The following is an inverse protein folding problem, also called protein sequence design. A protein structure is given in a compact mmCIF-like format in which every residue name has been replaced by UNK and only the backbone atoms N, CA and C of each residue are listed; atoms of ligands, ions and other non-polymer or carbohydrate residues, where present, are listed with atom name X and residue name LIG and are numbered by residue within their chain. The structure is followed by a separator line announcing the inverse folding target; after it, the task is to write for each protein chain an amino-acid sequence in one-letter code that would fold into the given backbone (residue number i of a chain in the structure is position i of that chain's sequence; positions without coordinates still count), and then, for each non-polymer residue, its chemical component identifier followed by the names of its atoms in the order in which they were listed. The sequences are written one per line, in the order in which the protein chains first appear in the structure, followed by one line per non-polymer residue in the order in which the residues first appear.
data_IF_484485061547
#
_entry.id   IF_484485061547
#
_cell.length_a   1.000
_cell.length_b   1.000
_cell.length_c   1.000
_cell.angle_alpha   90.00
_cell.angle_beta   90.00
_cell.angle_gamma   90.00
#
_symmetry.space_group_name_H-M   'P 1'
#
loop_
_entity.id
_entity.type
_entity.pdbx_description
1 polymer ?
#
# COMPACT_ATOMS: atom_id res chain seq x y z
N UNK A 1 1.05 -7.20 15.42
CA UNK A 1 2.14 -6.52 16.01
C UNK A 1 2.11 -5.18 15.18
N UNK A 2 1.95 -4.55 14.08
CA UNK A 2 1.96 -3.76 13.94
C UNK A 2 0.84 -2.75 14.04
N UNK A 3 -0.32 -3.77 14.11
CA UNK A 3 -1.59 -2.92 14.34
C UNK A 3 -1.67 -2.52 15.65
N UNK A 4 -0.61 -3.25 16.53
CA UNK A 4 -0.86 -2.76 18.11
C UNK A 4 0.11 -1.48 18.26
N UNK A 5 1.20 -1.34 17.66
CA UNK A 5 1.92 -0.36 17.40
C UNK A 5 1.53 0.78 17.06
N UNK A 6 0.59 0.85 16.02
CA UNK A 6 -0.13 2.02 15.59
C UNK A 6 -1.39 2.12 16.48
N UNK A 7 -1.91 1.44 17.32
CA UNK A 7 -3.23 1.41 17.95
C UNK A 7 -2.14 2.00 19.34
N UNK A 8 -1.21 2.09 19.97
CA UNK A 8 -0.38 2.57 20.75
C UNK A 8 0.38 4.46 20.61
N UNK A 9 -0.36 4.90 19.31
CA UNK A 9 0.20 6.05 18.82
C UNK A 9 -0.99 6.85 19.61
N UNK A 10 -0.55 7.69 20.41
CA UNK A 10 -1.19 8.88 21.27
C UNK A 10 -1.37 10.45 20.80
N UNK A 11 -0.57 11.00 20.18
CA UNK A 11 -0.32 11.95 19.85
C UNK A 11 0.22 11.93 18.16
N UNK A 12 -0.35 13.52 17.55
CA UNK A 12 -0.07 13.23 16.48
C UNK A 12 1.23 13.55 15.89
N UNK A 13 2.35 13.52 16.69
CA UNK A 13 3.90 13.70 15.65
C UNK A 13 3.79 11.98 15.65
N UNK A 14 3.92 11.20 16.88
CA UNK A 14 4.20 10.13 16.81
C UNK A 14 3.45 9.60 16.01
N UNK A 15 1.71 9.38 15.65
CA UNK A 15 1.13 9.07 14.32
C UNK A 15 1.45 9.15 13.39
N UNK A 16 1.98 11.09 12.82
CA UNK A 16 2.89 11.01 11.89
C UNK A 16 4.21 10.44 11.38
N UNK A 17 4.59 9.80 12.70
CA UNK A 17 6.14 9.00 12.23
C UNK A 17 6.04 7.55 12.38
N UNK A 18 4.78 7.20 13.10
CA UNK A 18 4.43 5.54 12.61
C UNK A 18 3.82 5.28 11.33
N UNK A 19 3.06 6.48 10.88
CA UNK A 19 2.60 6.69 9.56
C UNK A 19 3.89 6.42 8.01
N UNK A 20 4.71 7.61 8.49
CA UNK A 20 5.86 7.52 7.52
C UNK A 20 6.67 5.97 7.54
N UNK A 21 6.88 5.55 8.45
CA UNK A 21 7.78 4.29 8.81
C UNK A 21 7.00 2.99 8.20
N UNK A 22 5.52 3.52 7.81
CA UNK A 22 4.38 2.14 7.64
C UNK A 22 4.52 2.42 6.01
N UNK A 23 4.72 3.62 5.67
CA UNK A 23 4.48 3.57 4.24
C UNK A 23 5.95 3.48 3.86
N UNK A 24 7.09 3.48 4.10
CA UNK A 24 8.56 3.25 4.05
C UNK A 24 8.70 1.34 4.17
N UNK A 25 7.77 1.30 4.76
CA UNK A 25 7.99 -0.14 5.04
C UNK A 25 6.94 -1.58 3.84
N UNK A 26 6.10 -0.83 3.35
CA UNK A 26 4.94 -0.73 2.35
C UNK A 26 5.87 -0.78 1.00
N UNK A 27 6.40 0.62 0.70
CA UNK A 27 7.43 0.40 -0.19
C UNK A 27 8.37 -0.35 -0.49
N UNK A 28 9.19 -0.73 0.59
CA UNK A 28 10.20 -2.17 0.64
C UNK A 28 9.58 -3.03 0.10
N UNK A 29 8.48 -3.90 0.89
CA UNK A 29 7.76 -4.92 0.12
C UNK A 29 7.33 -4.73 -1.47
N UNK A 30 6.78 -3.35 -1.97
CA UNK A 30 6.72 -3.06 -3.02
C UNK A 30 7.87 -3.31 -4.55
N UNK A 31 8.85 -3.16 -3.96
CA UNK A 31 10.34 -2.86 -4.51
C UNK A 31 10.47 -4.77 -5.04
N UNK A 32 10.62 -5.21 -3.56
CA UNK A 32 10.39 -6.59 -3.86
C UNK A 32 9.40 -7.59 -4.78
N UNK A 33 8.38 -7.35 -4.52
CA UNK A 33 7.52 -7.52 -5.09
C UNK A 33 7.92 -7.24 -6.75
N UNK A 34 7.97 -6.27 -7.17
CA UNK A 34 8.20 -5.90 -8.48
C UNK A 34 8.53 -6.46 -9.75
N UNK A 35 9.82 -7.66 -9.14
CA UNK A 35 10.35 -8.39 -10.17
C UNK A 35 9.46 -9.48 -10.73
N UNK A 36 8.68 -10.15 -9.24
CA UNK A 36 8.31 -11.15 -9.58
C UNK A 36 6.76 -11.23 -10.36
N UNK A 37 6.37 -9.65 -10.69
CA UNK A 37 4.78 -9.58 -11.18
C UNK A 37 5.42 -9.26 -12.24
N UNK A 38 6.36 -8.75 -13.19
CA UNK A 38 6.89 -8.22 -14.32
C UNK A 38 6.43 -9.53 -15.49
N UNK A 39 6.17 -9.16 -16.73
CA UNK A 39 5.81 -9.77 -17.98
C UNK A 39 6.91 -10.85 -18.49
N UNK A 40 6.43 -11.42 -19.68
CA UNK A 40 7.47 -12.14 -20.61
C UNK A 40 8.68 -11.24 -20.87
N UNK A 41 8.29 -10.10 -21.63
CA UNK A 41 9.40 -9.38 -21.82
C UNK A 41 10.07 -8.57 -20.85
N UNK A 42 9.84 -8.82 -19.48
CA UNK A 42 10.31 -8.01 -18.25
C UNK A 42 9.83 -6.56 -18.03
N UNK A 43 8.71 -5.94 -18.56
CA UNK A 43 7.93 -5.11 -18.11
C UNK A 43 6.75 -5.63 -17.16
N UNK A 44 7.31 -4.54 -16.01
CA UNK A 44 6.34 -4.54 -14.50
C UNK A 44 5.12 -3.69 -15.03
N UNK A 45 4.97 -2.40 -15.78
CA UNK A 45 3.61 -1.77 -16.38
C UNK A 45 3.46 -2.44 -17.97
N UNK A 46 2.80 -3.50 -17.86
CA UNK A 46 2.04 -4.10 -18.82
C UNK A 46 0.38 -3.97 -18.66
N UNK A 47 -0.57 -3.84 -19.92
CA UNK A 47 -1.76 -3.52 -19.62
C UNK A 47 -2.67 -4.24 -18.12
N UNK A 48 -2.01 -5.38 -18.31
CA UNK A 48 -3.29 -6.43 -17.26
C UNK A 48 -2.45 -5.44 -15.78
N UNK A 49 -1.01 -5.36 -15.33
CA UNK A 49 -0.86 -5.08 -14.38
C UNK A 49 -1.30 -3.71 -14.02
N UNK A 50 -1.57 -2.87 -15.11
CA UNK A 50 -1.99 -1.34 -14.68
C UNK A 50 -3.62 -1.51 -14.63
N UNK A 51 -3.82 -2.32 -15.07
CA UNK A 51 -5.79 -3.12 -15.00
C UNK A 51 -5.71 -3.53 -13.33
N UNK A 52 -4.49 -4.58 -12.98
CA UNK A 52 -4.15 -4.66 -11.59
C UNK A 52 -4.60 -3.55 -10.51
N UNK A 53 -3.51 -2.82 -10.43
CA UNK A 53 -3.18 -1.95 -9.63
C UNK A 53 -4.51 -0.92 -9.46
N UNK A 54 -5.40 -0.16 -10.56
CA UNK A 54 -6.42 0.86 -11.02
C UNK A 54 -7.76 -0.15 -10.04
N UNK A 55 -8.16 -1.14 -10.73
CA UNK A 55 -8.39 -1.83 -9.11
C UNK A 55 -8.36 -2.49 -8.04
N UNK A 56 -7.19 -2.80 -7.79
CA UNK A 56 -6.76 -2.09 -6.08
C UNK A 56 -7.04 -0.81 -5.56
N UNK A 57 -6.59 0.08 -6.15
CA UNK A 57 -6.88 1.37 -6.07
C UNK A 57 -8.17 1.86 -5.96
N UNK A 58 -9.53 1.13 -6.98
CA UNK A 58 -10.49 1.42 -6.83
C UNK A 58 -11.26 0.86 -5.30
N UNK A 59 -10.82 -0.33 -4.98
CA UNK A 59 -11.47 -1.22 -3.96
C UNK A 59 -11.15 -0.66 -2.64
N UNK A 60 -9.61 -0.21 -2.68
CA UNK A 60 -8.94 0.52 -1.44
C UNK A 60 -9.86 2.47 -1.25
N UNK A 61 -10.13 3.00 -2.49
CA UNK A 61 -10.83 4.20 -2.57
C UNK A 61 -12.21 3.69 -1.90
N UNK A 62 -12.85 2.99 -2.57
CA UNK A 62 -14.35 2.63 -2.32
C UNK A 62 -14.44 2.18 -0.69
N UNK A 63 -13.77 1.10 -0.36
CA UNK A 63 -13.80 0.18 1.11
C UNK A 63 -13.72 1.88 2.36
N UNK A 64 -12.92 2.96 1.40
CA UNK A 64 -12.35 4.27 2.43
C UNK A 64 -13.92 5.03 2.46
N UNK A 65 -14.33 4.75 1.31
CA UNK A 65 -15.86 5.75 1.24
C UNK A 65 -16.88 4.68 2.37
N UNK A 66 -17.09 3.51 2.06
CA UNK A 66 -17.86 2.56 3.06
C UNK A 66 -17.63 2.69 4.28
N UNK A 67 -16.27 3.20 4.98
CA UNK A 67 -15.98 3.02 6.47
C UNK A 67 -16.63 5.07 6.82
N UNK A 68 -16.58 5.26 6.10
CA UNK A 68 -16.44 7.09 5.98
C UNK A 68 -18.20 7.45 5.84
N UNK A 69 -19.22 6.93 5.43
CA UNK A 69 -20.53 6.89 4.86
C UNK A 69 -21.17 5.70 6.34
#
# INVERSE_FOLDING_TARGET
LGAFVGASAYNAELAALLIGVGIGAIVGVIVQIVPAIRDGTGRALYPASVAGILAGAAILYTTGLLISA
#
